data_IF_161485080695
#
_entry.id   IF_161485080695
#
_cell.length_a   1.000
_cell.length_b   1.000
_cell.length_c   1.000
_cell.angle_alpha   90.00
_cell.angle_beta   90.00
_cell.angle_gamma   90.00
#
_symmetry.space_group_name_H-M   'P 1'
#
loop_
_entity.id
_entity.type
_entity.pdbx_description
1 polymer ?
#
# COMPACT_ATOMS: atom_id res chain seq x y z
N UNK A 1 -0.85 -18.07 -14.18
CA UNK A 1 0.95 -17.32 -14.42
C UNK A 1 1.56 -18.73 -14.92
N UNK A 2 1.86 -19.94 -14.52
CA UNK A 2 2.71 -20.74 -14.90
C UNK A 2 2.43 -21.33 -16.58
N UNK A 3 0.57 -21.51 -17.14
CA UNK A 3 0.61 -21.69 -18.37
C UNK A 3 1.06 -20.68 -19.25
N UNK A 4 0.46 -19.29 -19.24
CA UNK A 4 0.53 -18.37 -19.73
C UNK A 4 1.46 -17.14 -19.91
N UNK A 5 2.89 -17.44 -18.34
CA UNK A 5 3.64 -16.55 -18.56
C UNK A 5 4.85 -17.42 -17.90
N UNK A 6 5.47 -18.83 -18.52
CA UNK A 6 5.72 -19.82 -17.71
C UNK A 6 7.53 -19.36 -17.95
N UNK A 7 7.81 -17.75 -18.11
CA UNK A 7 9.35 -17.52 -18.24
C UNK A 7 9.41 -16.24 -16.96
N UNK A 8 7.99 -15.85 -16.38
CA UNK A 8 8.02 -14.31 -15.60
C UNK A 8 8.46 -15.47 -14.46
N UNK A 9 9.12 -14.44 -13.65
CA UNK A 9 9.75 -14.57 -12.06
C UNK A 9 8.14 -14.95 -11.52
N UNK A 10 8.12 -14.96 -9.76
CA UNK A 10 7.18 -15.44 -8.93
C UNK A 10 7.93 -14.52 -7.68
N UNK A 11 7.35 -13.80 -6.64
CA UNK A 11 7.71 -13.90 -5.44
C UNK A 11 6.20 -13.94 -4.74
N UNK A 12 6.08 -14.57 -3.98
CA UNK A 12 5.08 -14.64 -2.61
C UNK A 12 5.26 -15.21 -1.55
N UNK A 13 4.53 -14.40 -0.28
CA UNK A 13 4.58 -15.31 0.53
C UNK A 13 4.38 -16.88 0.94
N UNK A 14 4.00 -17.16 0.22
CA UNK A 14 3.36 -19.09 0.21
C UNK A 14 4.23 -20.16 -0.04
N UNK A 15 4.98 -19.54 -1.06
CA UNK A 15 5.84 -20.78 -2.38
C UNK A 15 7.16 -19.92 -2.19
N UNK A 16 8.21 -20.86 -2.63
CA UNK A 16 9.59 -20.56 -2.93
C UNK A 16 9.74 -19.49 -4.10
N UNK A 17 10.54 -18.58 -4.26
CA UNK A 17 10.80 -17.78 -5.62
C UNK A 17 11.16 -18.51 -6.28
N UNK A 18 10.53 -18.06 -7.33
CA UNK A 18 11.06 -18.63 -9.22
C UNK A 18 11.66 -17.47 -9.92
N UNK A 19 13.07 -17.75 -9.88
CA UNK A 19 13.38 -16.56 -10.42
C UNK A 19 12.70 -16.02 -12.26
N UNK A 20 13.07 -14.77 -12.44
CA UNK A 20 12.47 -14.23 -13.60
C UNK A 20 13.59 -14.81 -14.67
N UNK A 21 12.96 -15.47 -16.00
CA UNK A 21 13.85 -15.22 -17.15
C UNK A 21 13.16 -14.48 -18.30
N UNK A 22 12.05 -13.73 -18.26
CA UNK A 22 11.98 -12.89 -19.06
C UNK A 22 12.23 -11.39 -18.23
N UNK A 23 12.55 -11.47 -17.55
CA UNK A 23 12.67 -9.66 -16.66
C UNK A 23 11.81 -9.41 -16.28
N UNK A 24 10.53 -9.90 -16.39
CA UNK A 24 9.32 -9.87 -15.46
C UNK A 24 9.47 -10.55 -14.06
N UNK A 25 8.73 -9.74 -12.71
CA UNK A 25 8.40 -10.50 -12.09
C UNK A 25 6.69 -10.29 -11.49
N UNK A 26 6.08 -11.36 -11.15
CA UNK A 26 4.82 -10.90 -10.28
C UNK A 26 5.32 -11.46 -8.89
N UNK A 27 4.85 -10.10 -7.84
CA UNK A 27 4.33 -10.22 -6.77
C UNK A 27 3.17 -10.61 -5.79
N UNK A 28 3.08 -11.17 -5.27
CA UNK A 28 2.13 -11.97 -4.85
C UNK A 28 1.66 -12.47 -3.37
N UNK A 29 0.51 -11.60 -2.97
CA UNK A 29 -0.12 -11.83 -1.89
C UNK A 29 -1.38 -12.82 -1.65
N UNK A 30 -1.60 -13.54 -1.54
CA UNK A 30 -2.87 -14.05 -1.50
C UNK A 30 -3.90 -13.71 -0.71
N UNK A 31 -3.66 -13.35 0.75
CA UNK A 31 -4.10 -12.93 1.83
C UNK A 31 -3.61 -12.16 2.28
N UNK A 32 -3.48 -10.69 2.24
CA UNK A 32 -2.55 -9.86 2.91
C UNK A 32 -4.10 -9.36 4.03
N UNK A 33 -3.46 -8.87 5.39
CA UNK A 33 -4.25 -9.19 6.38
C UNK A 33 -5.24 -10.38 7.12
N UNK A 34 -4.42 -11.68 7.14
CA UNK A 34 -4.83 -12.61 7.90
C UNK A 34 -5.25 -12.74 8.71
N UNK A 35 -5.47 -11.78 9.83
CA UNK A 35 -6.41 -11.44 11.13
C UNK A 35 -7.57 -10.90 10.68
N UNK A 36 -7.62 -9.92 9.93
CA UNK A 36 -8.83 -10.17 9.18
C UNK A 36 -10.00 -10.41 9.07
N UNK A 37 -8.94 -11.66 8.15
CA UNK A 37 -9.64 -13.11 7.50
C UNK A 37 -9.95 -14.15 8.39
N UNK A 38 -9.16 -13.92 9.97
CA UNK A 38 -9.67 -15.48 10.65
C UNK A 38 -10.52 -14.53 11.46
N UNK A 39 -10.82 -13.68 11.80
CA UNK A 39 -11.55 -13.00 12.55
C UNK A 39 -13.04 -12.71 11.55
N UNK A 40 -13.25 -13.30 10.19
CA UNK A 40 -14.37 -12.81 9.59
C UNK A 40 -15.08 -10.71 9.05
N UNK A 41 -13.51 -10.30 9.19
CA UNK A 41 -13.72 -9.04 9.19
C UNK A 41 -13.49 -8.52 7.88
N UNK A 42 -14.35 -7.66 6.93
CA UNK A 42 -13.88 -7.81 5.64
C UNK A 42 -12.99 -6.45 5.02
N UNK A 43 -11.27 -6.61 5.12
CA UNK A 43 -10.64 -5.66 5.62
C UNK A 43 -9.76 -6.12 4.78
N UNK A 44 -9.36 -7.76 4.76
CA UNK A 44 -8.15 -8.04 4.12
C UNK A 44 -8.18 -8.47 2.59
N UNK A 45 -7.36 -8.84 1.84
CA UNK A 45 -6.98 -8.57 0.50
C UNK A 45 -5.95 -9.15 -0.33
N UNK A 46 -6.30 -9.37 -2.04
CA UNK A 46 -5.31 -10.33 -2.50
C UNK A 46 -4.62 -9.00 -3.41
N UNK A 47 -3.30 -9.57 -3.11
CA UNK A 47 -1.91 -8.10 -3.79
C UNK A 47 -1.73 -9.05 -4.58
N UNK A 48 -1.38 -8.10 -6.18
CA UNK A 48 -0.50 -8.64 -7.25
C UNK A 48 -0.01 -6.83 -7.55
N UNK A 49 1.34 -7.41 -7.62
CA UNK A 49 2.27 -6.74 -7.79
C UNK A 49 2.99 -6.79 -9.30
N UNK A 50 3.84 -6.29 -10.11
CA UNK A 50 4.09 -6.61 -11.78
C UNK A 50 5.44 -5.63 -11.43
N UNK A 51 6.15 -6.55 -11.33
CA UNK A 51 8.21 -5.58 -11.11
C UNK A 51 8.49 -5.92 -12.43
N UNK A 52 9.19 -4.78 -13.18
CA UNK A 52 9.95 -5.15 -14.78
C UNK A 52 11.37 -5.08 -14.55
N UNK A 53 11.91 -5.87 -13.38
CA UNK A 53 13.28 -5.83 -12.81
C UNK A 53 14.14 -4.42 -12.52
N UNK A 54 13.46 -3.28 -12.17
CA UNK A 54 13.88 -1.81 -11.71
C UNK A 54 12.69 -1.35 -11.18
N UNK A 55 11.75 -1.57 -11.30
CA UNK A 55 10.40 -0.81 -10.73
C UNK A 55 9.12 -2.11 -10.56
N UNK A 56 8.48 -1.26 -9.30
CA UNK A 56 6.99 -1.58 -9.80
C UNK A 56 6.45 -0.90 -11.01
N UNK A 57 5.80 -2.13 -12.17
CA UNK A 57 5.08 -1.51 -13.09
C UNK A 57 3.36 -1.44 -13.27
N UNK A 58 2.77 -2.19 -12.47
CA UNK A 58 1.38 -2.33 -12.01
C UNK A 58 1.23 -3.23 -11.25
N UNK A 59 -0.12 -2.73 -10.55
CA UNK A 59 -0.28 -3.48 -9.15
C UNK A 59 -2.06 -3.66 -9.00
N UNK A 60 -2.44 -4.31 -8.27
CA UNK A 60 -3.82 -4.57 -7.72
C UNK A 60 -4.10 -4.65 -6.53
N UNK A 61 -5.12 -4.03 -6.31
CA UNK A 61 -5.70 -4.52 -4.47
C UNK A 61 -7.07 -5.30 -5.09
N UNK A 62 -7.25 -6.41 -4.38
CA UNK A 62 -8.74 -7.13 -4.64
C UNK A 62 -9.24 -7.23 -2.95
N UNK A 63 -10.39 -7.21 -2.64
CA UNK A 63 -11.22 -7.23 -1.89
C UNK A 63 -12.11 -7.76 -2.05
N UNK A 64 -12.15 -9.48 -2.48
CA UNK A 64 -13.10 -9.99 -3.07
C UNK A 64 -14.52 -10.49 -2.09
N UNK A 65 -14.91 -10.23 -0.60
CA UNK A 65 -15.43 -10.07 0.07
C UNK A 65 -16.98 -8.80 -0.16
N UNK A 66 -15.99 -7.53 -0.58
CA UNK A 66 -17.25 -6.40 -1.34
C UNK A 66 -16.82 -6.21 -2.43
N UNK A 67 -16.50 -7.29 -3.28
CA UNK A 67 -16.02 -7.16 -4.44
C UNK A 67 -15.75 -6.07 -5.28
N UNK A 68 -14.60 -5.36 -4.74
CA UNK A 68 -13.83 -4.36 -4.97
C UNK A 68 -12.48 -4.36 -5.53
N UNK A 69 -11.87 -4.13 -7.14
CA UNK A 69 -11.13 -4.54 -6.97
C UNK A 69 -10.41 -2.92 -7.64
N UNK A 70 -9.43 -2.21 -7.04
CA UNK A 70 -8.25 -1.34 -7.35
C UNK A 70 -7.26 -1.96 -8.32
N UNK A 71 -6.93 -1.00 -9.39
CA UNK A 71 -6.20 -1.08 -10.25
C UNK A 71 -5.26 -0.24 -10.66
N UNK A 72 -4.10 -0.34 -10.22
CA UNK A 72 -3.14 0.93 -10.62
C UNK A 72 -1.79 0.63 -11.50
N UNK A 73 -1.36 1.48 -12.51
CA UNK A 73 -0.05 1.21 -13.76
C UNK A 73 -0.35 1.65 -14.74
N UNK A 74 0.83 1.97 -15.46
CA UNK A 74 0.54 2.15 -16.96
C UNK A 74 -0.33 3.63 -17.00
N UNK A 75 -0.09 4.69 -16.55
CA UNK A 75 -1.03 5.57 -16.54
C UNK A 75 -2.69 5.61 -16.18
N UNK A 76 -2.81 4.94 -15.67
CA UNK A 76 -4.30 4.76 -15.05
C UNK A 76 -4.59 4.33 -14.08
N UNK A 77 -5.71 4.59 -13.05
CA UNK A 77 -6.06 4.40 -11.63
C UNK A 77 -7.60 4.42 -11.74
N UNK A 78 -7.79 2.46 -11.09
CA UNK A 78 -9.33 2.35 -11.41
C UNK A 78 -9.91 2.11 -10.43
N UNK A 79 -11.21 2.08 -10.18
CA UNK A 79 -12.18 0.77 -8.77
C UNK A 79 -12.91 0.59 -9.96
N UNK A 80 -12.91 -0.96 -9.79
CA UNK A 80 -14.27 -1.67 -10.56
C UNK A 80 -14.85 -2.15 -9.47
N UNK A 81 -16.11 -2.09 -8.95
CA UNK A 81 -17.06 -2.37 -8.49
C UNK A 81 -18.33 -2.52 -8.75
N UNK A 82 -18.40 -3.97 -8.39
CA UNK A 82 -20.06 -4.78 -9.24
C UNK A 82 -19.58 -4.42 -10.85
N UNK A 83 -21.18 -4.14 -10.71
CA UNK A 83 -21.29 -3.49 -12.72
C UNK A 83 -20.65 -2.24 -13.09
N UNK A 84 -19.91 -1.66 -12.03
CA UNK A 84 -19.58 -0.42 -12.51
C UNK A 84 -17.50 0.09 -11.84
N UNK A 85 -17.36 0.74 -13.31
CA UNK A 85 -15.30 1.35 -13.28
C UNK A 85 -15.66 3.01 -13.05
N UNK A 86 -14.68 3.08 -12.19
CA UNK A 86 -14.58 4.97 -12.30
C UNK A 86 -12.95 4.47 -11.89
N UNK A 87 -12.50 5.97 -12.30
CA UNK A 87 -11.03 6.08 -11.90
C UNK A 87 -11.14 7.25 -10.84
N UNK A 88 -9.82 6.39 -10.36
CA UNK A 88 -9.83 6.81 -8.36
C UNK A 88 -8.49 7.78 -8.39
N UNK A 89 -8.37 8.69 -7.88
CA UNK A 89 -7.38 9.74 -7.35
C UNK A 89 -7.48 9.79 -6.15
N UNK A 90 -6.22 10.39 -6.05
CA UNK A 90 -5.97 10.82 -4.22
C UNK A 90 -6.28 12.29 -3.90
N UNK A 91 -6.42 12.96 -3.02
CA UNK A 91 -6.92 13.86 -2.44
C UNK A 91 -5.53 15.12 -2.29
N UNK A 92 -6.34 16.17 -2.92
CA UNK A 92 -4.90 17.17 -1.89
C UNK A 92 -5.36 17.09 -0.17
N UNK A 93 -4.63 17.42 0.44
CA UNK A 93 -4.42 17.95 1.84
C UNK A 93 -3.36 19.01 2.29
N UNK A 94 -4.39 19.83 3.33
CA UNK A 94 -3.28 21.33 3.32
C UNK A 94 -2.44 21.28 4.65
N UNK A 95 -2.40 20.50 5.70
CA UNK A 95 -1.91 20.13 6.66
C UNK A 95 -2.32 19.22 7.47
N UNK A 96 -0.77 18.72 8.64
CA UNK A 96 -1.32 17.05 9.02
C UNK A 96 -2.66 17.26 10.03
N UNK A 97 -2.63 18.36 10.45
CA UNK A 97 -4.34 18.93 11.51
C UNK A 97 -5.19 18.32 11.01
N UNK A 98 -5.30 18.26 9.43
CA UNK A 98 -6.70 17.88 8.50
C UNK A 98 -6.50 16.58 8.25
N UNK A 99 -5.45 15.67 8.32
CA UNK A 99 -5.08 14.30 7.75
C UNK A 99 -5.64 13.46 8.49
N UNK A 100 -6.63 12.36 7.58
CA UNK A 100 -6.77 11.08 8.40
C UNK A 100 -5.52 9.98 7.72
N UNK A 101 -4.93 9.69 9.18
CA UNK A 101 -3.60 8.37 9.03
C UNK A 101 -4.99 7.01 9.59
N UNK A 102 -4.49 6.35 8.53
CA UNK A 102 -4.42 4.73 9.13
C UNK A 102 -2.88 4.00 9.02
N UNK A 103 -2.92 2.80 10.05
CA UNK A 103 -2.45 1.70 10.17
C UNK A 103 -2.97 0.71 10.63
N UNK A 104 -2.26 -0.42 10.34
CA UNK A 104 -2.80 -1.50 10.78
C UNK A 104 -3.12 -2.13 12.27
N UNK A 105 -2.22 -1.42 12.87
CA UNK A 105 -2.17 -1.88 14.44
C UNK A 105 -1.90 -0.67 15.26
N UNK A 106 -1.60 -0.26 16.06
CA UNK A 106 -1.16 0.89 17.67
C UNK A 106 0.14 0.48 17.45
N UNK A 107 0.66 -0.15 17.35
CA UNK A 107 2.05 -1.41 17.75
C UNK A 107 2.56 -1.56 16.17
N UNK A 108 3.31 -0.19 15.80
CA UNK A 108 3.69 -0.26 14.37
C UNK A 108 5.17 -0.62 14.62
N UNK A 109 5.33 -2.29 14.07
CA UNK A 109 7.09 -2.07 14.21
C UNK A 109 7.32 -2.12 15.84
N UNK A 110 8.61 -2.30 15.97
CA UNK A 110 9.47 -1.52 17.34
C UNK A 110 8.80 -0.98 17.89
N UNK A 111 9.39 -1.22 19.48
CA UNK A 111 8.62 0.40 20.18
C UNK A 111 9.34 1.94 19.27
N UNK A 112 10.41 1.92 19.48
CA UNK A 112 10.75 3.04 18.50
C UNK A 112 10.22 3.32 17.52
N UNK A 113 9.83 2.39 16.69
CA UNK A 113 8.76 3.08 15.36
C UNK A 113 7.76 3.31 15.68
N UNK A 114 6.98 2.93 16.91
CA UNK A 114 5.35 2.98 17.44
C UNK A 114 5.60 4.97 17.99
N UNK A 115 6.76 5.11 18.78
CA UNK A 115 7.12 6.09 19.35
C UNK A 115 7.36 7.60 18.25
N UNK A 116 7.87 7.24 17.08
CA UNK A 116 7.81 7.89 16.29
C UNK A 116 6.67 8.18 15.38
N UNK A 117 5.82 7.18 14.95
CA UNK A 117 4.71 7.00 14.59
C UNK A 117 3.21 7.56 15.20
N UNK A 118 3.37 7.65 16.54
CA UNK A 118 2.71 8.55 17.87
C UNK A 118 2.72 9.81 17.39
N UNK A 119 4.05 10.91 17.01
CA UNK A 119 4.46 11.92 16.86
C UNK A 119 3.55 12.27 15.86
N UNK A 120 3.50 11.54 14.77
CA UNK A 120 2.81 11.78 13.22
C UNK A 120 1.54 11.95 13.85
N UNK A 121 0.79 10.93 14.36
CA UNK A 121 -0.70 10.55 15.09
C UNK A 121 -1.30 11.56 15.36
N UNK A 122 -0.64 12.36 16.88
CA UNK A 122 -0.89 13.39 17.27
C UNK A 122 -0.82 14.69 16.53
N UNK A 123 -0.31 14.63 15.36
CA UNK A 123 -0.25 15.62 14.27
C UNK A 123 -1.90 15.81 14.17
N UNK A 124 -1.95 14.25 13.06
CA UNK A 124 -3.50 14.20 12.82
C UNK A 124 -4.94 14.54 13.23
N UNK A 125 -5.72 14.65 12.02
CA UNK A 125 -7.32 15.02 12.24
C UNK A 125 -7.86 13.84 13.34
N UNK A 126 -7.36 12.47 12.67
CA UNK A 126 -7.99 11.07 12.97
C UNK A 126 -6.73 10.13 12.76
N UNK A 127 -6.98 9.40 13.59
CA UNK A 127 -5.88 8.13 13.30
C UNK A 127 -6.86 6.73 13.59
N UNK A 128 -6.70 5.76 12.66
CA UNK A 128 -7.40 5.35 12.80
C UNK A 128 -6.65 3.81 12.72
N UNK A 129 -7.28 2.73 12.87
CA UNK A 129 -6.73 1.48 12.71
C UNK A 129 -7.47 -0.22 12.32
N UNK A 130 -6.21 -0.64 11.77
CA UNK A 130 -6.83 -1.67 10.49
C UNK A 130 -6.89 -1.56 9.77
N UNK A 131 -7.67 -2.47 8.47
CA UNK A 131 -7.83 -2.00 7.45
C UNK A 131 -6.52 -2.83 6.32
N UNK A 132 -5.30 -3.28 6.68
CA UNK A 132 -4.68 -3.97 6.12
C UNK A 132 -4.00 -3.30 4.53
N UNK A 133 -3.97 -3.51 3.64
CA UNK A 133 -3.60 -3.39 2.50
C UNK A 133 -5.19 -1.85 1.93
N UNK A 134 -6.25 -2.40 2.40
CA UNK A 134 -7.50 -1.93 2.27
C UNK A 134 -7.36 -0.29 2.23
N UNK A 135 -6.51 0.18 3.61
CA UNK A 135 -5.98 1.42 3.88
C UNK A 135 -5.02 2.10 2.40
N UNK A 136 -4.63 1.57 1.90
CA UNK A 136 -3.90 2.20 0.94
C UNK A 136 -4.75 1.82 -0.09
N UNK A 137 -5.84 1.32 -0.43
CA UNK A 137 -6.95 1.69 -1.64
C UNK A 137 -7.66 2.99 -1.42
N UNK A 138 -8.12 2.91 0.19
CA UNK A 138 -8.64 4.33 0.38
C UNK A 138 -7.89 5.72 0.17
N UNK A 139 -6.92 5.22 0.72
CA UNK A 139 -5.77 6.51 -0.14
C UNK A 139 -5.88 6.62 -1.71
N UNK A 140 -5.94 5.90 -2.00
CA UNK A 140 -5.49 6.02 -3.87
C UNK A 140 -6.91 6.29 -4.03
N UNK A 141 -8.20 6.54 -3.29
CA UNK A 141 -9.46 7.20 -3.89
C UNK A 141 -9.99 8.07 -3.13
N UNK A 142 -8.55 8.53 -2.67
CA UNK A 142 -9.02 10.16 -1.98
C UNK A 142 -9.40 9.98 -0.47
N UNK A 143 -10.14 8.82 0.08
CA UNK A 143 -10.99 8.54 1.11
C UNK A 143 -10.32 9.14 2.71
N UNK A 144 -8.78 8.83 2.46
CA UNK A 144 -8.02 9.05 3.57
C UNK A 144 -6.80 10.01 3.03
N UNK A 145 -5.62 10.30 4.02
CA UNK A 145 -4.40 11.32 3.90
C UNK A 145 -3.36 10.55 3.83
N UNK A 146 -3.02 10.17 4.58
CA UNK A 146 -1.78 8.95 5.31
C UNK A 146 -1.77 7.79 5.39
N UNK A 147 -0.86 7.12 5.45
CA UNK A 147 -0.91 5.72 5.97
C UNK A 147 0.58 5.46 6.29
N UNK A 148 0.88 4.99 7.78
CA UNK A 148 2.37 5.04 7.98
C UNK A 148 2.38 3.40 8.52
N UNK A 149 3.40 2.47 7.92
CA UNK A 149 3.49 1.03 8.41
C UNK A 149 4.65 0.62 8.58
N UNK A 150 5.04 -0.70 9.11
CA UNK A 150 6.93 -1.29 9.33
C UNK A 150 6.58 -2.61 9.59
N UNK A 151 7.66 -2.78 9.26
CA UNK A 151 7.56 -4.62 9.04
C UNK A 151 6.88 -5.42 8.27
N UNK A 152 6.31 -5.12 6.77
CA UNK A 152 6.05 -4.69 5.53
C UNK A 152 7.09 -5.87 5.01
N UNK A 153 6.57 -6.58 4.37
CA UNK A 153 7.06 -7.70 3.40
C UNK A 153 6.91 -7.14 1.87
N UNK A 154 7.82 -7.30 0.88
CA UNK A 154 7.88 -7.12 -0.58
C UNK A 154 6.81 -7.13 -1.31
N UNK A 155 5.87 -8.45 -0.76
CA UNK A 155 4.27 -8.91 -1.06
C UNK A 155 3.19 -8.14 -0.89
N UNK A 156 3.15 -7.32 0.23
CA UNK A 156 2.69 -6.48 1.25
C UNK A 156 2.43 -5.40 0.58
N UNK A 157 3.82 -4.62 -0.18
CA UNK A 157 3.32 -3.38 -0.75
C UNK A 157 3.88 -2.99 -2.27
N UNK A 158 4.50 -3.84 -2.94
CA UNK A 158 4.32 -3.63 -4.85
C UNK A 158 2.74 -3.55 -5.58
N UNK A 159 1.58 -4.21 -5.15
CA UNK A 159 0.91 -4.08 -5.47
C UNK A 159 0.05 -2.75 -5.12
N UNK A 160 -0.05 -2.31 -3.86
CA UNK A 160 -0.25 -1.09 -3.22
C UNK A 160 0.08 0.42 -3.59
N UNK A 161 1.13 0.03 -4.01
CA UNK A 161 2.58 1.29 -4.57
C UNK A 161 1.92 1.36 -5.74
N UNK A 162 1.96 0.60 -6.99
CA UNK A 162 1.31 0.90 -8.18
C UNK A 162 0.46 1.49 -7.94
N UNK A 163 -0.79 0.85 -6.94
CA UNK A 163 -2.18 1.68 -6.96
C UNK A 163 -1.96 2.56 -6.64
N UNK A 164 -1.23 3.41 -5.66
CA UNK A 164 -1.24 4.61 -4.77
C UNK A 164 -0.77 5.58 -5.55
N UNK A 165 0.54 5.14 -6.27
CA UNK A 165 1.14 6.51 -7.61
C UNK A 165 0.69 6.45 -8.61
N UNK A 166 -0.23 5.67 -9.32
CA UNK A 166 -0.86 5.62 -10.33
C UNK A 166 -2.36 6.95 -9.90
N UNK A 167 -2.53 6.69 -8.30
CA UNK A 167 -3.73 7.69 -8.57
C UNK A 167 -3.14 9.29 -8.57
N UNK A 168 -1.74 9.10 -7.81
CA UNK A 168 -1.27 10.74 -7.95
C UNK A 168 -0.92 10.97 -6.75
N UNK A 169 -1.05 9.96 -5.45
CA UNK A 169 -0.22 9.60 -4.34
C UNK A 169 1.30 9.51 -4.37
N UNK A 170 2.29 9.42 -3.24
CA UNK A 170 3.61 9.31 -3.31
C UNK A 170 3.73 8.56 -1.88
N UNK A 171 4.37 7.03 -1.77
CA UNK A 171 5.14 6.20 -1.28
C UNK A 171 6.75 5.96 -1.42
N UNK A 172 6.69 6.16 0.03
CA UNK A 172 8.41 5.98 0.27
C UNK A 172 8.51 5.51 1.94
N UNK A 173 9.75 5.07 1.92
CA UNK A 173 9.94 4.57 3.33
C UNK A 173 10.27 6.15 4.00
N UNK A 174 10.20 5.58 5.23
CA UNK A 174 10.18 6.76 6.14
C UNK A 174 11.49 7.71 6.42
N UNK A 175 12.54 7.56 5.23
CA UNK A 175 13.59 7.89 4.81
C UNK A 175 13.26 8.97 3.41
N UNK A 176 12.07 9.13 2.97
CA UNK A 176 12.21 9.17 1.49
C UNK A 176 12.55 8.22 0.51
N UNK A 177 13.20 7.40 0.30
CA UNK A 177 13.68 6.23 -0.44
C UNK A 177 12.41 5.59 -0.81
N UNK A 178 12.86 4.60 -1.50
CA UNK A 178 12.52 3.36 -2.27
C UNK A 178 11.88 2.25 -1.53
N UNK A 179 10.64 1.64 -1.58
CA UNK A 179 9.79 1.29 -0.64
C UNK A 179 10.12 -0.66 -1.34
N UNK A 180 10.39 -0.81 -2.60
CA UNK A 180 10.28 -2.00 -3.16
C UNK A 180 10.62 -3.56 -2.61
N UNK A 181 11.32 -3.32 -1.39
CA UNK A 181 11.47 -4.61 -0.96
C UNK A 181 11.10 -3.96 0.48
N UNK A 182 9.82 -3.62 0.96
CA UNK A 182 9.26 -3.55 2.04
C UNK A 182 10.13 -3.33 3.04
N UNK A 183 10.14 -3.65 4.33
CA UNK A 183 9.84 -2.22 5.83
C UNK A 183 8.81 -1.38 5.83
N UNK A 184 9.76 -0.33 6.45
CA UNK A 184 9.16 0.90 7.31
C UNK A 184 8.52 1.36 5.83
N UNK A 185 7.46 1.76 5.35
CA UNK A 185 6.17 2.63 4.55
C UNK A 185 5.39 3.51 5.15
N UNK A 186 5.52 4.78 4.35
CA UNK A 186 4.66 5.88 4.32
C UNK A 186 3.74 6.01 2.87
N UNK A 187 2.78 6.13 2.79
CA UNK A 187 2.18 6.67 1.75
C UNK A 187 1.19 8.01 1.81
N UNK A 188 1.08 8.84 1.38
CA UNK A 188 0.57 9.76 1.15
C UNK A 188 -0.07 10.40 0.24
N UNK A 189 -1.57 10.88 0.39
CA UNK A 189 -2.26 11.76 -1.05
C UNK A 189 -1.75 12.78 -1.65
N UNK A 190 -1.33 13.86 -0.87
CA UNK A 190 -0.13 14.83 -0.71
C UNK A 190 1.37 14.65 -0.53
N UNK A 191 1.72 15.15 -1.57
CA UNK A 191 3.66 15.30 -1.19
C UNK A 191 3.81 16.50 0.25
N UNK A 192 2.82 17.41 0.06
CA UNK A 192 3.28 18.45 1.33
C UNK A 192 3.04 17.33 2.36
N UNK A 193 1.89 16.53 2.78
CA UNK A 193 1.56 15.84 4.34
C UNK A 193 2.54 14.62 4.11
N UNK A 194 2.84 14.01 2.71
CA UNK A 194 4.60 13.14 3.13
C UNK A 194 5.55 13.75 3.65
N UNK A 195 5.94 14.99 3.25
CA UNK A 195 7.38 15.57 3.57
C UNK A 195 7.11 16.42 5.13
N UNK A 196 6.09 16.90 5.46
CA UNK A 196 6.03 17.01 6.88
C UNK A 196 5.53 15.80 7.48
N UNK A 197 5.54 14.54 7.58
CA UNK A 197 4.96 13.60 7.91
C UNK A 197 7.14 12.83 8.25
N UNK A 198 7.03 12.77 7.24
CA UNK A 198 8.56 12.33 7.21
C UNK A 198 9.92 12.97 8.12
N UNK A 199 9.64 14.52 8.43
CA UNK A 199 10.04 15.30 9.30
C UNK A 199 9.78 15.04 10.85
N UNK A 200 8.64 14.30 10.78
CA UNK A 200 8.65 14.06 11.99
C UNK A 200 9.09 12.65 12.47
N UNK A 201 9.25 12.23 11.45
CA UNK A 201 9.36 10.03 11.79
C UNK A 201 11.04 10.10 11.70
N UNK A 202 12.29 11.41 10.91
CA UNK A 202 13.23 11.64 11.31
C UNK A 202 13.83 12.45 12.36
N UNK A 203 12.77 12.72 13.37
CA UNK A 203 12.96 13.86 14.05
C UNK A 203 14.09 15.29 13.57
N UNK A 204 13.40 15.93 12.16
CA UNK A 204 13.84 16.79 11.70
C UNK A 204 12.93 17.94 11.96
#
# INVERSE_FOLDING_TARGET
LSEQRPGDGVIGEEFPKTPSQSGITWILDPIDGTRGFISGSPTWGMLIGVNDGLKTIFGVIDQPYTEERFIGGFGYSTLHAKDKISDINVRECSNLEDAILFSTMPQVGSRSETELFNKVAEKCKLTRFGLDCYAYALLAMGQIDLVIEADLNIYDIQGPLAVVEAAGGVVTNWHGGPVDGGGQVIAAGDPKIHSAAIKLLNNL
#
